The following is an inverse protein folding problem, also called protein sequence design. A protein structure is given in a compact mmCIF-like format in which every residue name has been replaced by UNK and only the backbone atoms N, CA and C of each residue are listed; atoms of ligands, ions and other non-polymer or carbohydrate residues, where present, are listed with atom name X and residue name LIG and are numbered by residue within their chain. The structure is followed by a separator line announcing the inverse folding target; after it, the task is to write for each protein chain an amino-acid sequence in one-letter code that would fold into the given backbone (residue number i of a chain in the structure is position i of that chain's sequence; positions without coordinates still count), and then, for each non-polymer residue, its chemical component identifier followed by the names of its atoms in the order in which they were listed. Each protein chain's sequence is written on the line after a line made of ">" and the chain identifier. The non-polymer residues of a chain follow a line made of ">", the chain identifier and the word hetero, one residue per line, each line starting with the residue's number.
data_IF_699668310074
#
_entry.id   IF_699668310074
#
_cell.length_a   1.000
_cell.length_b   1.000
_cell.length_c   1.000
_cell.angle_alpha   90.00
_cell.angle_beta   90.00
_cell.angle_gamma   90.00
#
_symmetry.space_group_name_H-M   'P 1'
#
loop_
_entity.id
_entity.type
_entity.pdbx_description
1 polymer ?
#
# COMPACT_ATOMS: atom_id res chain seq x y z
N UNK A 1 31.92 -8.07 1.87
CA UNK A 1 29.96 -9.07 2.19
C UNK A 1 28.77 -8.35 1.63
N UNK A 2 28.38 -8.87 1.00
CA UNK A 2 27.12 -7.78 0.16
C UNK A 2 26.25 -8.34 1.20
N UNK A 3 25.66 -7.38 2.72
CA UNK A 3 24.58 -8.31 3.23
C UNK A 3 23.47 -7.90 2.02
N UNK A 4 22.85 -9.33 1.84
CA UNK A 4 21.21 -9.20 1.57
C UNK A 4 20.18 -8.31 1.99
N UNK A 5 19.97 -7.11 1.65
CA UNK A 5 18.54 -6.34 2.21
C UNK A 5 17.39 -7.69 2.10
N UNK A 6 17.35 -8.22 2.91
CA UNK A 6 15.88 -8.40 3.07
C UNK A 6 14.54 -8.10 2.43
N UNK A 7 14.37 -8.11 1.27
CA UNK A 7 13.31 -7.28 0.33
C UNK A 7 11.59 -7.13 1.44
N UNK A 8 11.16 -6.13 1.70
CA UNK A 8 9.92 -5.84 2.41
C UNK A 8 9.00 -5.44 1.94
N UNK A 9 7.98 -6.66 2.08
CA UNK A 9 6.53 -6.34 1.02
C UNK A 9 5.89 -6.30 1.80
N UNK A 10 4.34 -5.76 1.72
CA UNK A 10 2.70 -5.99 2.08
C UNK A 10 2.16 -6.76 1.62
N UNK A 11 1.27 -7.23 1.70
CA UNK A 11 0.45 -7.76 1.34
C UNK A 11 -0.98 -7.52 1.83
N UNK A 12 -1.94 -6.86 0.91
CA UNK A 12 -3.33 -6.47 0.89
C UNK A 12 -4.10 -6.95 0.28
N UNK A 13 -5.12 -7.55 1.24
CA UNK A 13 -6.49 -8.16 0.70
C UNK A 13 -7.35 -7.21 0.59
N UNK A 14 -7.78 -7.46 -1.02
CA UNK A 14 -9.16 -6.33 -1.26
C UNK A 14 -10.37 -7.07 -1.44
N UNK A 15 -10.97 -6.87 0.08
CA UNK A 15 -12.45 -7.86 0.48
C UNK A 15 -13.53 -6.99 -0.74
N UNK A 16 -14.32 -7.54 -1.39
CA UNK A 16 -15.33 -7.28 -2.12
C UNK A 16 -14.84 -5.93 -3.16
N UNK A 17 -13.97 -6.63 -3.98
CA UNK A 17 -13.45 -5.82 -4.91
C UNK A 17 -12.93 -7.16 -6.31
N UNK A 18 -14.01 -6.65 -7.05
CA UNK A 18 -14.25 -7.90 -8.10
C UNK A 18 -13.03 -7.43 -9.56
N UNK A 19 -12.37 -6.68 -9.51
CA UNK A 19 -11.05 -6.17 -10.36
C UNK A 19 -10.46 -5.15 -10.03
N UNK A 20 -9.58 -4.75 -10.84
CA UNK A 20 -8.70 -3.77 -10.84
C UNK A 20 -9.04 -2.44 -10.72
N UNK A 21 -9.78 -2.48 -11.73
CA UNK A 21 -10.90 -0.65 -12.25
C UNK A 21 -11.36 -0.32 -10.99
N UNK A 22 -12.35 -1.26 -10.40
CA UNK A 22 -13.04 -1.24 -9.07
C UNK A 22 -12.09 -0.60 -7.87
N UNK A 23 -10.78 -1.33 -7.97
CA UNK A 23 -10.08 -0.88 -7.00
C UNK A 23 -9.21 0.59 -7.13
N UNK A 24 -8.91 1.10 -8.17
CA UNK A 24 -8.56 2.42 -8.64
C UNK A 24 -9.67 3.40 -8.76
N UNK A 25 -11.12 3.30 -8.78
CA UNK A 25 -12.09 4.42 -8.92
C UNK A 25 -12.25 4.44 -7.39
N UNK A 26 -12.05 3.48 -6.62
CA UNK A 26 -12.29 3.44 -4.84
C UNK A 26 -10.66 4.46 -4.39
N UNK A 27 -9.43 3.94 -4.65
CA UNK A 27 -8.43 4.77 -4.31
C UNK A 27 -8.78 6.28 -5.02
N UNK A 28 -9.10 6.59 -6.19
CA UNK A 28 -9.31 7.84 -6.44
C UNK A 28 -10.43 8.59 -5.88
N UNK A 29 -11.57 7.86 -5.76
CA UNK A 29 -12.84 8.36 -4.96
C UNK A 29 -12.79 8.89 -3.66
N UNK A 30 -11.86 7.92 -3.30
CA UNK A 30 -10.90 8.35 -1.87
C UNK A 30 -9.98 9.32 -1.83
N UNK A 31 -8.77 9.72 -2.62
CA UNK A 31 -8.43 10.99 -2.66
C UNK A 31 -8.80 12.27 -2.81
N UNK A 32 -10.21 12.22 -3.61
CA UNK A 32 -10.70 13.28 -3.81
C UNK A 32 -11.74 13.43 -3.17
N UNK A 33 -12.16 12.44 -1.65
CA UNK A 33 -12.93 12.81 -0.75
C UNK A 33 -12.19 13.27 0.22
N UNK A 34 -11.36 13.28 0.29
CA UNK A 34 -10.04 14.06 1.49
C UNK A 34 -8.88 14.28 0.68
N UNK A 35 -9.50 15.88 0.23
CA UNK A 35 -8.67 16.63 -0.33
C UNK A 35 -8.86 18.16 0.41
N UNK A 36 -9.66 18.57 1.43
CA UNK A 36 -9.69 19.89 2.09
C UNK A 36 -8.31 20.14 3.35
N UNK A 37 -7.31 20.47 2.60
CA UNK A 37 -6.34 20.87 4.03
C UNK A 37 -5.82 20.02 4.81
N UNK A 38 -5.76 18.54 5.40
CA UNK A 38 -5.67 17.79 6.40
C UNK A 38 -5.14 16.03 6.42
N UNK A 39 -4.99 15.87 5.14
CA UNK A 39 -4.99 14.13 4.81
C UNK A 39 -3.67 13.45 4.19
N UNK A 40 -2.90 13.78 4.31
CA UNK A 40 -1.70 12.96 3.90
C UNK A 40 -1.82 11.97 5.36
N UNK A 41 -2.08 12.71 6.88
CA UNK A 41 -2.43 11.61 8.22
C UNK A 41 -3.78 10.64 7.60
N UNK A 42 -4.87 11.16 7.31
CA UNK A 42 -5.93 10.83 6.47
C UNK A 42 -6.28 9.30 5.35
N UNK A 43 -5.17 9.70 4.70
CA UNK A 43 -5.41 8.38 3.55
C UNK A 43 -3.98 7.27 3.99
N UNK A 44 -3.78 7.54 5.24
CA UNK A 44 -3.34 6.26 5.81
C UNK A 44 -4.09 5.26 6.37
N UNK A 45 -4.55 4.22 5.49
CA UNK A 45 -4.70 3.26 5.89
C UNK A 45 -4.01 2.38 7.25
N UNK A 46 -5.06 2.92 8.66
CA UNK A 46 -4.58 2.75 10.15
C UNK A 46 -4.37 1.24 10.24
N UNK A 47 -3.93 0.33 9.82
CA UNK A 47 -3.65 -1.53 10.57
C UNK A 47 -3.04 -1.08 11.58
N UNK A 48 -4.03 -2.19 12.72
CA UNK A 48 -4.02 -2.06 13.55
C UNK A 48 -2.34 -2.91 13.92
N UNK A 49 -1.90 -3.36 12.83
CA UNK A 49 -0.38 -4.01 12.80
C UNK A 49 0.58 -2.98 11.64
N UNK A 50 0.67 -1.47 12.09
CA UNK A 50 1.81 -0.98 11.35
C UNK A 50 2.51 -1.78 11.26
N UNK A 51 3.48 -1.99 10.25
CA UNK A 51 4.55 -2.78 10.07
C UNK A 51 5.58 -2.89 11.07
N UNK A 52 6.50 -3.36 11.99
CA UNK A 52 7.44 -2.88 13.13
C UNK A 52 8.51 -2.15 12.52
N UNK A 53 8.65 -2.72 11.12
CA UNK A 53 9.74 -2.36 10.67
C UNK A 53 9.70 -1.19 9.56
N UNK A 54 8.79 -0.47 9.20
CA UNK A 54 8.18 0.46 8.45
C UNK A 54 9.30 1.29 8.08
N UNK A 55 10.04 1.73 8.47
CA UNK A 55 11.10 2.23 8.10
C UNK A 55 12.27 1.40 7.30
N UNK A 56 12.28 0.53 7.48
CA UNK A 56 12.88 -0.42 6.12
C UNK A 56 12.26 -0.85 5.29
N UNK A 57 11.04 -0.32 5.20
CA UNK A 57 9.82 -0.55 3.65
C UNK A 57 9.93 0.35 3.10
N UNK A 58 9.96 1.16 3.93
CA UNK A 58 10.32 3.28 3.48
C UNK A 58 11.27 3.61 2.70
N UNK A 59 12.59 3.41 3.36
CA UNK A 59 14.16 3.50 2.83
C UNK A 59 14.63 2.49 1.91
N UNK A 60 13.39 1.53 1.96
CA UNK A 60 14.17 0.46 0.79
C UNK A 60 13.45 0.47 -0.32
N UNK A 61 14.43 0.71 -1.49
CA UNK A 61 14.12 1.25 -3.21
C UNK A 61 13.28 0.35 -3.09
N UNK A 62 13.31 -0.90 -3.16
CA UNK A 62 12.34 -2.18 -3.22
C UNK A 62 10.56 -2.44 -2.75
N UNK A 63 10.60 -1.45 -2.00
CA UNK A 63 9.45 -1.63 -0.93
C UNK A 63 8.08 -1.64 -1.68
N UNK A 64 7.24 -2.86 -1.70
CA UNK A 64 6.02 -2.68 -2.33
C UNK A 64 4.25 -3.16 -1.12
N UNK A 65 3.49 -2.59 -2.15
CA UNK A 65 2.05 -3.40 -1.37
C UNK A 65 1.64 -3.87 -2.40
N UNK A 66 1.67 -5.42 -2.39
CA UNK A 66 0.75 -6.03 -3.19
C UNK A 66 -0.80 -6.31 -2.83
N UNK A 67 -2.18 -5.81 -4.19
CA UNK A 67 -3.19 -6.20 -3.75
C UNK A 67 -3.29 -7.49 -4.20
N UNK A 68 -4.63 -8.27 -3.46
CA UNK A 68 -4.85 -9.57 -3.80
C UNK A 68 -6.51 -9.33 -4.20
N UNK A 69 -6.81 -9.90 -4.85
CA UNK A 69 -8.07 -9.72 -5.93
C UNK A 69 -8.38 -11.29 -6.01
N UNK A 70 -9.72 -11.80 -5.17
CA UNK A 70 -10.37 -13.10 -5.93
C UNK A 70 -8.76 -14.17 -5.70
N UNK A 71 -8.27 -14.63 -4.35
CA UNK A 71 -7.00 -14.87 -4.29
C UNK A 71 -5.81 -14.66 -5.11
N UNK A 72 -5.80 -13.92 -6.53
CA UNK A 72 -4.26 -13.17 -6.96
C UNK A 72 -4.07 -12.16 -6.92
N UNK A 73 -2.78 -11.40 -7.16
CA UNK A 73 -1.76 -10.45 -6.82
C UNK A 73 -2.23 -9.84 -8.34
N UNK A 74 -3.28 -8.42 -8.53
CA UNK A 74 -3.56 -7.77 -9.19
C UNK A 74 -2.78 -6.67 -9.61
N UNK A 75 -2.53 -5.96 -8.53
CA UNK A 75 -1.72 -4.81 -8.92
C UNK A 75 -0.33 -4.56 -7.57
N UNK A 76 0.58 -4.27 -8.11
CA UNK A 76 1.72 -3.85 -7.43
C UNK A 76 2.10 -2.41 -7.24
N UNK A 77 2.01 -1.82 -6.11
CA UNK A 77 2.52 -0.40 -5.97
C UNK A 77 3.34 -0.32 -4.90
N UNK A 78 5.02 0.87 -5.91
CA UNK A 78 5.61 0.47 -5.07
C UNK A 78 5.41 2.08 -4.25
N UNK A 79 5.98 1.77 -2.73
CA UNK A 79 6.02 2.20 -1.51
C UNK A 79 7.19 3.66 -1.56
N UNK A 80 6.59 5.13 -1.35
CA UNK A 80 7.84 5.93 -1.52
C UNK A 80 7.95 6.52 0.35
N UNK A 81 8.69 6.49 0.43
CA UNK A 81 9.22 7.38 1.49
C UNK A 81 8.77 8.57 1.41
N UNK A 82 8.16 9.96 2.51
CA UNK A 82 8.40 10.97 2.90
C UNK A 82 9.57 11.99 3.23
#
# INVERSE_FOLDING_TARGET
>A
MQESIDKFNIVKLAVGIKDIEILINRQISNGLLYSNDDHLLKMCFTTRNTPKLINEIIDSDEGSIYWVIAGKIALRQKIIGS
#
